data_IF_626589032632
#
_entry.id   IF_626589032632
#
_cell.length_a   1.000
_cell.length_b   1.000
_cell.length_c   1.000
_cell.angle_alpha   90.00
_cell.angle_beta   90.00
_cell.angle_gamma   90.00
#
_symmetry.space_group_name_H-M   'P 1'
#
loop_
_entity.id
_entity.type
_entity.pdbx_description
1 polymer ?
#
# COMPACT_ATOMS: atom_id res chain seq x y z
N UNK A 1 6.39 -57.07 -39.92
CA UNK A 1 6.88 -55.20 -40.33
C UNK A 1 5.20 -54.84 -40.20
N UNK A 2 5.69 -53.95 -39.00
CA UNK A 2 4.32 -52.27 -38.99
C UNK A 2 3.10 -52.26 -38.17
N UNK A 3 3.18 -52.05 -37.51
CA UNK A 3 3.63 -51.28 -36.66
C UNK A 3 2.43 -50.49 -35.60
N UNK A 4 2.59 -50.57 -34.24
CA UNK A 4 2.07 -50.15 -32.88
C UNK A 4 1.35 -48.38 -33.29
N UNK A 5 0.56 -48.60 -32.73
CA UNK A 5 -0.12 -47.30 -32.49
C UNK A 5 -0.99 -46.90 -30.95
N UNK A 6 0.08 -46.12 -29.83
CA UNK A 6 -0.29 -46.04 -28.61
C UNK A 6 -1.19 -44.82 -28.63
N UNK A 7 -2.65 -44.70 -28.26
CA UNK A 7 -3.50 -43.77 -28.67
C UNK A 7 -2.76 -43.12 -27.11
N UNK A 8 -2.52 -42.24 -26.87
CA UNK A 8 -1.98 -41.13 -25.48
C UNK A 8 -3.19 -40.34 -25.84
N UNK A 9 -4.17 -40.36 -24.04
CA UNK A 9 -4.78 -39.82 -24.28
C UNK A 9 -4.60 -38.10 -23.26
N UNK A 10 -4.25 -37.21 -24.30
CA UNK A 10 -3.83 -35.97 -23.52
C UNK A 10 -5.27 -35.27 -22.36
N UNK A 11 -4.63 -35.46 -21.11
CA UNK A 11 -5.49 -34.96 -19.90
C UNK A 11 -5.09 -33.53 -20.58
N UNK A 12 -6.43 -32.69 -21.01
CA UNK A 12 -6.27 -31.22 -20.37
C UNK A 12 -6.61 -30.68 -18.94
N UNK A 13 -5.80 -30.38 -18.40
CA UNK A 13 -5.82 -29.74 -17.08
C UNK A 13 -6.10 -28.49 -17.55
N UNK A 14 -7.42 -28.24 -17.43
CA UNK A 14 -8.20 -26.93 -17.55
C UNK A 14 -7.60 -26.37 -16.38
N UNK A 15 -6.66 -25.50 -16.67
CA UNK A 15 -5.96 -24.28 -15.20
C UNK A 15 -7.57 -23.64 -15.02
N UNK A 16 -7.89 -23.83 -14.17
CA UNK A 16 -9.59 -22.52 -13.59
C UNK A 16 -8.34 -20.96 -13.42
N UNK A 17 -8.80 -20.17 -13.44
CA UNK A 17 -8.22 -18.98 -13.58
C UNK A 17 -8.32 -19.03 -12.09
N UNK A 18 -7.04 -18.87 -11.29
CA UNK A 18 -6.98 -18.73 -9.62
C UNK A 18 -7.65 -17.59 -9.36
N UNK A 19 -8.43 -17.46 -8.24
CA UNK A 19 -9.73 -16.44 -7.43
C UNK A 19 -9.06 -15.65 -7.13
N UNK A 20 -7.43 -15.19 -6.81
CA UNK A 20 -7.04 -14.54 -6.61
C UNK A 20 -7.12 -13.31 -7.11
N UNK A 21 -7.25 -13.39 -8.50
CA UNK A 21 -7.82 -11.86 -9.39
C UNK A 21 -9.11 -10.96 -9.27
N UNK A 22 -9.78 -11.83 -8.59
CA UNK A 22 -11.04 -11.72 -8.42
C UNK A 22 -11.07 -10.30 -7.71
N UNK A 23 -10.16 -10.31 -6.75
CA UNK A 23 -10.05 -9.09 -5.87
C UNK A 23 -9.48 -7.39 -6.80
N UNK A 24 -8.88 -7.59 -7.52
CA UNK A 24 -8.01 -6.65 -7.96
C UNK A 24 -9.19 -6.23 -9.63
N UNK A 25 -8.97 -5.09 -9.76
CA UNK A 25 -9.97 -4.33 -10.95
C UNK A 25 -9.04 -4.26 -11.97
N UNK A 26 -10.04 -4.07 -13.49
CA UNK A 26 -9.46 -4.16 -14.70
C UNK A 26 -8.20 -3.17 -14.63
N UNK A 27 -8.44 -2.37 -14.05
CA UNK A 27 -7.07 -1.11 -14.24
C UNK A 27 -5.93 -1.44 -13.10
N UNK A 28 -6.21 -2.47 -12.76
CA UNK A 28 -4.02 -2.99 -11.74
C UNK A 28 -3.55 -3.01 -12.27
N UNK A 29 -2.66 -1.75 -11.92
CA UNK A 29 -1.31 -1.59 -12.35
C UNK A 29 -0.64 -0.55 -13.65
N UNK A 30 -2.37 -0.31 -14.23
CA UNK A 30 -2.69 0.94 -14.82
C UNK A 30 -2.46 2.51 -13.74
N UNK A 31 -1.73 3.58 -14.25
CA UNK A 31 -1.39 4.39 -13.32
C UNK A 31 -2.66 5.72 -14.08
N UNK A 32 -2.82 5.41 -15.10
CA UNK A 32 -3.65 6.75 -16.10
C UNK A 32 -4.37 5.56 -16.78
N UNK A 33 -5.55 5.20 -16.33
CA UNK A 33 -6.30 4.19 -16.82
C UNK A 33 -7.63 5.04 -18.05
N UNK A 34 -7.73 4.58 -19.26
CA UNK A 34 -8.35 4.97 -20.22
C UNK A 34 -9.66 4.54 -20.43
N UNK A 35 -11.10 4.62 -21.07
CA UNK A 35 -12.10 4.36 -21.73
C UNK A 35 -12.16 4.27 -23.07
N UNK A 36 -12.47 3.41 -23.87
CA UNK A 36 -12.88 3.16 -25.35
C UNK A 36 -14.20 3.94 -25.80
N UNK A 37 -14.18 4.69 -26.12
CA UNK A 37 -15.86 5.51 -27.24
C UNK A 37 -15.28 5.04 -28.63
N UNK A 38 -16.72 5.39 -29.12
CA UNK A 38 -17.04 5.05 -30.37
C UNK A 38 -17.01 6.64 -31.03
N UNK A 39 -16.01 6.82 -32.08
CA UNK A 39 -15.99 8.36 -33.11
C UNK A 39 -16.44 7.58 -34.06
N UNK A 40 -17.79 8.74 -34.28
CA UNK A 40 -18.46 8.44 -35.85
C UNK A 40 -17.76 9.54 -36.17
N UNK A 41 -16.61 9.66 -37.22
CA UNK A 41 -16.65 10.28 -38.47
C UNK A 41 -17.27 10.42 -39.74
N UNK A 42 -16.91 11.38 -40.80
CA UNK A 42 -17.86 11.42 -41.91
C UNK A 42 -16.99 11.03 -42.88
N UNK A 43 -16.54 9.68 -44.20
CA UNK A 43 -15.47 9.75 -44.94
C UNK A 43 -15.59 10.81 -45.88
N UNK A 44 -14.80 10.74 -46.56
CA UNK A 44 -14.66 11.99 -48.30
C UNK A 44 -15.96 11.37 -49.21
N UNK A 45 -16.30 10.26 -49.12
CA UNK A 45 -17.78 10.11 -49.82
C UNK A 45 -18.98 10.21 -49.18
N UNK A 46 -18.89 10.89 -47.80
CA UNK A 46 -20.54 10.87 -46.69
C UNK A 46 -20.51 9.57 -45.94
N UNK A 47 -19.76 8.37 -46.49
CA UNK A 47 -19.96 7.51 -45.49
C UNK A 47 -20.03 7.79 -44.16
N UNK A 48 -20.75 7.21 -42.93
CA UNK A 48 -20.03 7.01 -41.82
C UNK A 48 -19.13 6.41 -41.22
N UNK A 49 -18.39 6.12 -40.78
CA UNK A 49 -16.64 5.89 -40.33
C UNK A 49 -16.86 6.01 -38.77
N UNK A 50 -17.57 4.37 -37.78
CA UNK A 50 -17.13 4.56 -36.64
C UNK A 50 -15.95 3.76 -35.94
N UNK A 51 -14.91 4.85 -35.48
CA UNK A 51 -13.50 4.10 -34.91
C UNK A 51 -13.85 4.18 -33.27
N UNK A 52 -13.27 3.11 -32.66
CA UNK A 52 -12.79 3.00 -31.29
C UNK A 52 -11.60 3.57 -31.11
N UNK A 53 -12.14 4.69 -30.15
CA UNK A 53 -10.71 5.85 -29.72
C UNK A 53 -10.96 5.66 -28.34
N UNK A 54 -9.37 5.48 -27.64
CA UNK A 54 -8.99 5.87 -26.44
C UNK A 54 -9.33 6.82 -25.50
N UNK A 55 -10.13 7.28 -24.65
CA UNK A 55 -9.71 8.52 -24.14
C UNK A 55 -9.69 8.86 -22.35
N UNK A 56 -8.92 9.16 -22.08
CA UNK A 56 -9.05 9.28 -20.33
C UNK A 56 -9.87 8.96 -19.80
N UNK A 57 -10.73 8.51 -18.45
CA UNK A 57 -11.11 8.32 -17.58
C UNK A 57 -11.44 9.68 -16.89
N UNK A 58 -13.10 10.07 -16.16
CA UNK A 58 -13.17 11.62 -16.14
C UNK A 58 -12.50 11.23 -14.64
N UNK A 59 -11.69 12.46 -14.61
CA UNK A 59 -10.92 13.10 -13.50
C UNK A 59 -11.33 13.87 -12.25
N UNK A 60 -10.34 13.62 -10.75
CA UNK A 60 -10.89 14.53 -9.55
C UNK A 60 -10.17 15.81 -10.29
N UNK A 61 -10.35 16.32 -9.37
CA UNK A 61 -10.02 18.09 -9.54
C UNK A 61 -8.09 18.35 -9.60
N UNK A 62 -7.82 16.97 -9.00
CA UNK A 62 -6.25 16.85 -9.25
C UNK A 62 -5.73 15.98 -10.60
N UNK A 63 -6.74 15.69 -11.59
CA UNK A 63 -6.13 14.89 -12.63
C UNK A 63 -6.23 13.65 -12.29
N UNK A 64 -6.25 13.37 -11.20
CA UNK A 64 -6.76 11.67 -10.93
C UNK A 64 -7.80 11.03 -11.66
N UNK A 65 -7.72 9.60 -11.49
CA UNK A 65 -9.18 8.76 -12.44
C UNK A 65 -9.89 9.52 -11.26
N UNK A 66 -11.23 9.48 -11.73
CA UNK A 66 -12.13 9.78 -10.58
C UNK A 66 -13.44 8.45 -9.77
N UNK A 67 -13.48 8.18 -8.67
CA UNK A 67 -14.40 7.22 -8.27
C UNK A 67 -13.19 5.90 -8.12
N UNK A 68 -13.56 4.98 -7.14
CA UNK A 68 -13.05 4.24 -6.61
C UNK A 68 -12.95 3.03 -7.10
N UNK A 69 -13.58 2.55 -8.51
CA UNK A 69 -13.62 1.70 -9.39
C UNK A 69 -11.59 1.85 -10.30
N UNK A 70 -10.94 2.82 -10.31
CA UNK A 70 -10.50 2.71 -11.08
C UNK A 70 -8.70 2.50 -9.61
N UNK A 71 -9.42 2.34 -8.36
CA UNK A 71 -8.15 1.68 -7.01
C UNK A 71 -7.78 0.37 -7.38
N UNK A 72 -6.84 -0.13 -7.00
CA UNK A 72 -6.07 -1.65 -7.53
C UNK A 72 -6.96 -2.95 -7.08
N UNK A 73 -7.93 -2.69 -6.04
CA UNK A 73 -8.99 -3.58 -6.07
C UNK A 73 -10.16 -3.00 -5.65
N UNK A 74 -11.07 -3.65 -6.00
CA UNK A 74 -12.03 -4.07 -5.45
C UNK A 74 -13.38 -3.38 -4.48
N UNK A 75 -13.96 -2.29 -4.04
CA UNK A 75 -14.18 -2.40 -2.88
C UNK A 75 -15.27 -3.45 -2.27
N UNK A 76 -14.72 -4.00 -0.99
CA UNK A 76 -14.86 -4.69 -0.15
C UNK A 76 -14.22 -6.11 -0.36
N UNK A 77 -13.23 -6.24 -1.19
CA UNK A 77 -12.48 -7.30 -1.46
C UNK A 77 -12.03 -7.94 -0.30
N UNK A 78 -12.01 -6.97 0.75
CA UNK A 78 -10.68 -7.85 1.73
C UNK A 78 -11.32 -7.90 3.57
N UNK A 79 -13.16 -7.88 2.80
CA UNK A 79 -13.82 -8.10 4.20
C UNK A 79 -13.56 -9.41 4.83
N UNK A 80 -13.08 -9.32 6.43
CA UNK A 80 -13.11 -10.34 6.89
C UNK A 80 -11.54 -10.21 7.45
N UNK A 81 -10.24 -9.11 6.63
CA UNK A 81 -8.87 -9.52 6.79
C UNK A 81 -8.68 -7.80 7.87
N UNK A 82 -7.78 -8.08 8.63
CA UNK A 82 -7.42 -6.95 9.21
C UNK A 82 -6.18 -6.50 9.66
N UNK A 83 -5.94 -5.20 9.53
CA UNK A 83 -4.51 -4.61 9.54
C UNK A 83 -4.55 -4.32 10.85
N UNK A 84 -3.30 -4.63 11.54
CA UNK A 84 -2.70 -3.73 13.00
C UNK A 84 -1.64 -2.88 12.34
N UNK A 85 -1.94 -1.99 13.14
CA UNK A 85 -1.37 -0.12 13.16
C UNK A 85 -0.88 -0.18 14.45
N UNK A 86 0.47 -0.26 14.46
CA UNK A 86 1.18 0.67 15.80
C UNK A 86 1.34 2.41 15.34
N UNK A 87 0.23 3.13 15.99
CA UNK A 87 0.57 4.72 15.54
C UNK A 87 0.91 5.33 16.50
N UNK A 88 2.45 5.34 16.99
CA UNK A 88 3.40 6.55 18.06
C UNK A 88 3.30 7.51 17.56
N UNK A 89 3.19 8.14 16.18
CA UNK A 89 2.21 9.81 16.29
C UNK A 89 1.46 10.02 16.54
N UNK A 90 0.92 10.73 17.72
CA UNK A 90 -0.54 11.38 18.14
C UNK A 90 -0.57 12.41 18.25
N UNK A 91 0.59 13.35 17.75
CA UNK A 91 0.25 14.86 17.94
C UNK A 91 -0.17 15.85 16.73
N UNK A 92 -0.36 16.53 16.26
CA UNK A 92 -0.99 17.47 15.17
C UNK A 92 -2.35 17.12 14.80
N UNK A 93 -3.14 16.68 15.77
CA UNK A 93 -4.50 15.91 15.57
C UNK A 93 -4.31 14.69 14.78
N UNK A 94 -3.54 13.94 14.62
CA UNK A 94 -3.51 12.48 13.39
C UNK A 94 -4.18 11.29 14.51
N UNK A 95 -5.54 11.54 14.39
CA UNK A 95 -6.44 10.31 14.92
C UNK A 95 -6.57 8.97 14.21
N UNK A 96 -5.99 9.42 12.78
CA UNK A 96 -5.86 8.29 12.26
C UNK A 96 -7.82 7.85 11.32
N UNK A 97 -8.44 8.87 11.42
CA UNK A 97 -9.66 8.17 11.14
C UNK A 97 -10.03 8.17 9.76
N UNK A 98 -9.09 9.03 9.08
CA UNK A 98 -9.18 9.20 7.16
C UNK A 98 -8.79 7.78 6.50
N UNK A 99 -7.66 7.46 7.05
CA UNK A 99 -6.81 6.17 6.64
C UNK A 99 -8.00 5.24 6.79
N UNK A 100 -8.41 5.20 8.40
CA UNK A 100 -9.08 3.75 8.24
C UNK A 100 -10.45 4.16 7.56
N UNK A 101 -10.91 5.24 7.32
CA UNK A 101 -12.44 5.10 6.47
C UNK A 101 -12.12 4.51 5.18
N UNK A 102 -10.90 4.80 4.34
CA UNK A 102 -10.44 4.71 3.14
C UNK A 102 -10.08 2.88 3.35
N UNK A 103 -9.53 2.51 4.19
CA UNK A 103 -9.16 0.75 4.59
C UNK A 103 -10.19 0.58 4.41
N UNK A 104 -11.17 0.67 5.10
CA UNK A 104 -12.91 0.07 5.17
C UNK A 104 -13.76 0.09 3.79
N UNK A 105 -13.69 1.15 2.83
CA UNK A 105 -14.32 0.96 1.62
C UNK A 105 -13.36 -0.58 0.79
N UNK A 106 -12.28 -0.52 1.39
CA UNK A 106 -12.03 -2.03 0.66
C UNK A 106 -12.25 -3.19 1.46
N UNK A 107 -12.88 -3.15 2.94
CA UNK A 107 -13.27 -4.20 3.23
C UNK A 107 -12.23 -4.21 4.49
N UNK A 108 -11.03 -3.80 4.69
CA UNK A 108 -10.17 -3.85 5.84
C UNK A 108 -10.64 -3.90 7.16
N UNK A 109 -10.67 -3.96 7.73
CA UNK A 109 -10.43 -4.02 9.63
C UNK A 109 -9.16 -3.49 10.10
N UNK A 110 -9.46 -2.44 10.99
CA UNK A 110 -8.31 -1.93 11.53
C UNK A 110 -8.35 -2.63 13.19
N UNK A 111 -6.85 -2.71 13.76
CA UNK A 111 -7.17 -3.04 15.27
C UNK A 111 -5.53 -2.39 15.36
N UNK A 112 -5.86 -1.28 16.38
CA UNK A 112 -4.79 -0.10 16.30
C UNK A 112 -4.36 -0.08 18.12
N UNK A 113 -3.39 0.14 18.14
CA UNK A 113 -2.39 0.78 19.47
C UNK A 113 -2.21 1.81 18.51
N UNK A 114 -2.06 3.14 20.01
CA UNK A 114 -2.13 4.08 19.68
C UNK A 114 -0.78 5.08 20.65
N UNK A 115 0.11 6.10 20.79
CA UNK A 115 0.72 6.49 21.40
C UNK A 115 1.82 5.67 22.08
N UNK A 116 1.37 3.95 22.72
CA UNK A 116 2.71 2.94 23.00
C UNK A 116 2.47 1.93 22.23
N UNK A 117 3.32 0.93 22.51
CA UNK A 117 3.87 -0.21 21.89
C UNK A 117 3.14 -1.06 23.58
N UNK A 118 2.22 -1.93 22.56
CA UNK A 118 1.74 -3.53 23.62
C UNK A 118 3.18 -3.79 23.76
N UNK A 119 2.76 -5.08 24.54
CA UNK A 119 3.94 -6.32 24.64
C UNK A 119 4.61 -7.18 23.23
N UNK A 120 5.20 -7.62 23.38
CA UNK A 120 5.33 -8.09 22.36
C UNK A 120 4.60 -9.49 22.14
N UNK A 121 4.11 -9.87 23.24
CA UNK A 121 3.34 -10.95 23.01
C UNK A 121 2.11 -10.64 23.13
N UNK A 122 1.43 -9.45 23.17
CA UNK A 122 -0.13 -8.76 22.71
C UNK A 122 0.30 -8.70 21.35
N UNK A 123 1.58 -8.10 21.24
CA UNK A 123 1.69 -8.08 19.64
C UNK A 123 1.22 -9.26 18.63
N UNK A 124 2.08 -10.21 18.80
CA UNK A 124 2.23 -11.63 18.35
C UNK A 124 0.64 -11.80 18.05
N UNK A 125 -0.02 -11.69 19.13
CA UNK A 125 -1.21 -12.26 18.95
C UNK A 125 -2.60 -11.47 18.37
N UNK A 126 -1.69 -10.02 18.04
CA UNK A 126 -2.77 -9.54 16.96
C UNK A 126 -2.61 -9.89 15.79
N UNK A 127 -1.00 -9.85 15.60
CA UNK A 127 -0.57 -10.74 13.92
C UNK A 127 -0.87 -11.40 13.50
N UNK A 128 -1.46 -12.20 14.44
CA UNK A 128 -1.86 -13.80 14.56
C UNK A 128 -3.11 -13.84 13.42
N UNK A 129 -3.85 -12.87 13.66
CA UNK A 129 -5.26 -12.43 13.08
C UNK A 129 -5.53 -10.95 11.80
N UNK A 130 -3.88 -10.73 11.76
CA UNK A 130 -3.50 -9.75 10.53
C UNK A 130 -2.95 -10.32 9.56
N UNK A 131 -3.42 -9.79 8.24
CA UNK A 131 -3.03 -10.07 7.28
C UNK A 131 -1.65 -8.85 7.03
N UNK A 132 -1.55 -8.09 7.63
CA UNK A 132 -0.38 -6.70 7.50
C UNK A 132 0.14 -6.44 8.52
N UNK A 133 0.70 -5.43 9.35
CA UNK A 133 1.50 -4.59 9.92
C UNK A 133 2.12 -3.40 9.96
N UNK A 134 1.35 -2.56 9.83
CA UNK A 134 1.52 -0.71 10.00
C UNK A 134 2.38 -0.12 11.05
N UNK A 135 3.15 0.16 10.66
CA UNK A 135 4.24 1.23 11.75
C UNK A 135 4.43 2.46 11.83
N UNK A 136 3.92 3.62 12.68
CA UNK A 136 3.96 5.03 12.02
C UNK A 136 4.84 5.30 13.40
N UNK A 137 5.98 5.80 13.02
CA UNK A 137 7.09 6.06 14.32
C UNK A 137 6.23 7.57 14.91
N UNK A 138 7.09 7.44 16.09
CA UNK A 138 6.80 8.71 16.89
C UNK A 138 8.24 9.24 17.04
N UNK A 139 8.12 10.17 18.41
CA UNK A 139 9.78 10.94 18.52
C UNK A 139 10.48 10.33 19.76
N UNK A 140 10.18 9.13 19.67
CA UNK A 140 10.98 8.00 20.27
C UNK A 140 11.09 6.95 19.85
N UNK A 141 11.88 5.86 19.96
CA UNK A 141 11.59 4.14 19.51
C UNK A 141 11.10 3.67 20.42
N UNK A 142 9.78 2.99 20.78
CA UNK A 142 8.97 2.84 21.67
C UNK A 142 9.16 0.87 21.13
N UNK A 143 9.84 0.26 20.24
CA UNK A 143 9.98 -1.08 20.04
C UNK A 143 11.43 -1.51 20.34
N UNK A 144 11.33 -2.98 20.78
CA UNK A 144 12.20 -3.67 21.10
C UNK A 144 13.19 -4.76 20.35
N UNK A 145 13.58 -5.54 20.58
CA UNK A 145 14.58 -6.79 20.17
C UNK A 145 13.42 -8.01 20.23
N UNK A 146 12.54 -7.88 21.15
CA UNK A 146 11.25 -9.05 21.17
C UNK A 146 10.48 -8.04 20.00
N UNK A 147 9.76 -6.86 20.17
CA UNK A 147 9.23 -7.10 18.84
C UNK A 147 9.69 -7.23 18.13
N UNK A 148 10.90 -7.00 16.83
CA UNK A 148 11.55 -6.69 16.19
C UNK A 148 11.18 -8.25 15.47
N UNK A 149 11.71 -9.46 16.51
CA UNK A 149 11.70 -10.98 16.83
C UNK A 149 10.35 -11.03 16.42
N UNK A 150 9.36 -10.80 16.82
CA UNK A 150 7.98 -11.09 16.36
C UNK A 150 7.74 -10.49 14.37
N UNK A 151 7.97 -9.49 14.42
CA UNK A 151 7.54 -8.32 13.44
C UNK A 151 8.43 -9.80 12.46
N UNK A 152 9.67 -9.93 12.81
CA UNK A 152 10.34 -10.70 11.58
C UNK A 152 9.73 -12.00 11.21
N UNK A 153 9.31 -12.57 12.29
CA UNK A 153 8.38 -13.79 12.16
C UNK A 153 7.32 -13.99 11.35
N UNK A 154 6.41 -12.43 11.37
CA UNK A 154 4.99 -12.13 11.19
C UNK A 154 5.80 -11.77 9.18
N UNK A 155 6.78 -11.54 8.63
CA UNK A 155 7.23 -10.88 7.79
C UNK A 155 7.76 -11.59 6.76
N UNK A 156 8.66 -12.73 7.68
CA UNK A 156 9.07 -13.89 6.64
C UNK A 156 8.21 -15.21 6.29
N UNK A 157 6.70 -15.12 7.46
CA UNK A 157 5.36 -15.82 6.80
C UNK A 157 4.90 -14.96 6.04
N UNK A 158 5.36 -14.19 5.03
CA UNK A 158 5.07 -13.55 3.83
C UNK A 158 3.86 -12.53 3.78
N UNK A 159 3.55 -12.29 5.17
CA UNK A 159 2.85 -10.65 5.31
C UNK A 159 3.00 -9.43 5.47
N UNK A 160 2.71 -8.57 4.74
CA UNK A 160 2.71 -7.63 4.88
C UNK A 160 3.32 -6.58 5.31
N UNK A 161 4.46 -6.27 5.15
CA UNK A 161 4.58 -4.50 6.44
C UNK A 161 4.61 -3.60 5.76
N UNK A 162 4.37 -2.25 6.24
CA UNK A 162 4.33 -0.88 6.25
C UNK A 162 4.65 -0.07 6.86
N UNK A 163 6.39 0.54 6.91
CA UNK A 163 6.90 1.12 7.80
C UNK A 163 6.97 2.96 7.30
N UNK A 164 6.29 3.85 8.28
CA UNK A 164 6.18 5.21 8.09
C UNK A 164 7.33 5.70 8.85
N UNK A 165 7.89 7.21 8.75
CA UNK A 165 8.27 7.87 9.71
C UNK A 165 8.26 9.05 8.96
N UNK A 166 8.97 10.19 9.22
CA UNK A 166 9.04 11.74 9.12
C UNK A 166 10.32 12.19 9.89
N UNK A 167 10.26 13.29 10.10
CA UNK A 167 11.58 14.53 10.10
C UNK A 167 12.16 14.09 11.56
N UNK A 168 13.03 14.30 11.76
CA UNK A 168 13.33 14.15 13.02
C UNK A 168 12.77 14.75 14.44
N UNK A 169 12.87 14.05 14.98
CA UNK A 169 12.34 12.98 15.68
C UNK A 169 11.83 11.72 15.98
N UNK A 170 11.10 11.73 14.58
CA UNK A 170 9.74 10.80 14.01
C UNK A 170 10.16 9.77 12.92
N UNK A 171 11.59 9.25 13.68
CA UNK A 171 11.96 8.43 12.90
C UNK A 171 12.66 7.01 13.77
N UNK A 172 12.50 6.90 14.54
CA UNK A 172 12.90 6.13 15.77
C UNK A 172 12.75 4.40 15.79
N UNK A 173 11.41 4.62 15.56
CA UNK A 173 11.03 2.74 14.97
C UNK A 173 11.14 2.49 13.65
N UNK A 174 10.99 3.37 13.29
CA UNK A 174 11.02 3.11 11.21
C UNK A 174 12.29 2.55 11.25
N UNK A 175 13.20 3.40 11.44
CA UNK A 175 14.85 3.10 11.31
C UNK A 175 15.32 1.74 11.96
N UNK A 176 14.60 2.01 13.30
CA UNK A 176 15.28 0.28 13.89
C UNK A 176 14.90 -0.72 13.17
N UNK A 177 13.15 -0.80 12.93
CA UNK A 177 12.57 -1.31 11.84
C UNK A 177 13.29 -2.11 10.59
N UNK A 178 13.39 -0.75 9.95
CA UNK A 178 14.09 -0.79 8.61
C UNK A 178 15.73 -1.28 8.45
N UNK A 179 16.22 -0.64 9.42
CA UNK A 179 17.76 -0.82 9.45
C UNK A 179 17.80 -2.56 9.49
N UNK A 180 17.03 -3.14 10.19
CA UNK A 180 17.02 -4.70 10.62
C UNK A 180 16.62 -5.52 9.55
N UNK A 181 15.48 -5.29 8.55
CA UNK A 181 14.95 -6.03 7.82
C UNK A 181 15.25 -5.67 6.29
N UNK A 182 15.60 -4.75 6.14
CA UNK A 182 16.44 -4.01 4.39
C UNK A 182 17.12 -3.18 4.61
N UNK A 183 18.26 -3.06 5.59
CA UNK A 183 19.38 -2.47 5.89
C UNK A 183 19.41 -0.82 5.05
N UNK A 184 18.12 0.06 5.38
CA UNK A 184 18.25 1.21 5.58
C UNK A 184 17.56 2.09 6.48
N UNK A 185 18.39 3.21 6.49
CA UNK A 185 17.63 4.11 7.44
C UNK A 185 16.67 5.26 6.85
N UNK A 186 15.91 5.89 7.45
CA UNK A 186 15.58 7.72 7.06
C UNK A 186 16.59 8.23 7.60
N UNK A 187 17.17 10.05 7.04
CA UNK A 187 17.88 11.03 7.68
C UNK A 187 17.48 11.38 9.22
N UNK A 188 17.97 10.93 9.87
CA UNK A 188 17.63 11.33 11.47
C UNK A 188 18.57 12.81 11.98
N UNK A 189 18.52 13.25 10.76
CA UNK A 189 19.29 14.94 10.50
C UNK A 189 18.94 15.93 10.10
N UNK A 190 17.93 15.54 8.91
CA UNK A 190 17.76 16.98 8.43
C UNK A 190 16.46 16.59 7.63
N UNK A 191 15.72 16.97 7.19
CA UNK A 191 14.26 17.22 6.00
C UNK A 191 14.28 17.97 4.96
N UNK A 192 13.16 17.88 4.37
CA UNK A 192 12.97 18.72 3.86
C UNK A 192 10.94 19.44 3.84
N UNK A 193 10.57 20.10 3.64
CA UNK A 193 9.41 20.69 3.28
C UNK A 193 8.67 20.73 2.05
N UNK A 194 8.10 19.64 1.96
CA UNK A 194 7.99 18.86 0.48
C UNK A 194 6.52 19.03 -0.34
N UNK A 195 5.67 20.59 0.36
CA UNK A 195 4.58 19.98 0.00
C UNK A 195 4.04 20.33 -1.45
N UNK A 196 4.21 19.64 -2.05
CA UNK A 196 3.82 19.46 -3.54
C UNK A 196 3.33 18.24 -4.11
N UNK A 197 2.65 18.27 -5.49
CA UNK A 197 2.15 17.14 -6.03
C UNK A 197 3.10 16.70 -7.14
N UNK A 198 3.60 15.67 -7.08
CA UNK A 198 4.18 15.04 -8.15
C UNK A 198 3.49 14.50 -9.05
N UNK A 199 4.32 14.03 -10.05
CA UNK A 199 3.55 13.05 -11.39
C UNK A 199 4.24 11.87 -11.30
N UNK A 200 4.49 11.43 -12.68
CA UNK A 200 5.15 10.20 -13.26
C UNK A 200 6.80 10.48 -13.20
N UNK A 201 7.74 9.35 -12.88
CA UNK A 201 8.94 9.64 -12.71
C UNK A 201 8.73 9.52 -14.69
N UNK A 202 10.02 10.22 -15.24
CA UNK A 202 10.35 10.27 -16.48
C UNK A 202 11.17 8.93 -16.97
N UNK A 203 12.01 9.09 -15.98
CA UNK A 203 13.60 8.51 -15.66
C UNK A 203 12.97 7.35 -14.27
N UNK A 204 13.84 6.32 -14.03
CA UNK A 204 13.98 5.72 -12.55
C UNK A 204 14.74 6.45 -12.07
N UNK A 205 14.64 6.76 -11.29
CA UNK A 205 15.40 8.13 -10.26
C UNK A 205 15.32 9.29 -10.20
N UNK A 206 14.43 9.74 -11.35
CA UNK A 206 13.83 11.10 -11.14
C UNK A 206 13.03 11.60 -10.73
N UNK A 207 12.58 13.09 -10.21
CA UNK A 207 11.30 13.35 -9.82
C UNK A 207 10.44 12.78 -9.77
N UNK A 208 9.00 12.16 -8.94
CA UNK A 208 8.18 11.61 -9.25
C UNK A 208 8.09 10.26 -8.83
N UNK A 209 6.73 9.30 -9.02
CA UNK A 209 6.42 8.24 -8.63
C UNK A 209 6.52 7.45 -9.95
N UNK A 210 6.96 5.71 -9.54
CA UNK A 210 6.91 4.78 -10.64
C UNK A 210 5.60 4.92 -11.28
N UNK A 211 5.47 4.99 -12.48
CA UNK A 211 3.84 4.62 -12.94
C UNK A 211 3.93 2.90 -13.46
N UNK A 212 3.18 2.66 -14.01
CA UNK A 212 2.39 1.42 -13.70
C UNK A 212 2.88 0.32 -13.14
N UNK A 213 3.14 0.41 -11.89
CA UNK A 213 2.96 -0.24 -11.02
C UNK A 213 1.36 -0.57 -9.89
N UNK A 214 1.41 -1.57 -9.15
CA UNK A 214 0.27 -2.08 -8.35
C UNK A 214 -0.26 -1.14 -7.67
N UNK A 215 1.06 -0.39 -6.80
CA UNK A 215 1.33 0.54 -5.76
C UNK A 215 0.15 1.56 -6.43
N UNK A 216 0.59 1.71 -7.29
CA UNK A 216 0.21 3.29 -8.62
C UNK A 216 -1.03 3.40 -9.40
N UNK A 217 -1.98 2.23 -9.22
CA UNK A 217 -3.10 1.90 -9.96
C UNK A 217 -4.02 3.17 -9.76
N UNK A 218 -3.95 4.05 -11.13
CA UNK A 218 -5.13 5.19 -11.07
C UNK A 218 -4.69 6.53 -10.43
N UNK A 219 -3.49 6.68 -9.75
CA UNK A 219 -2.53 7.25 -9.88
C UNK A 219 -1.63 8.15 -10.91
N UNK A 220 -2.03 9.13 -11.24
CA UNK A 220 -1.25 10.48 -11.84
C UNK A 220 -0.97 11.31 -11.21
N UNK A 221 -1.18 11.85 -10.34
CA UNK A 221 -0.37 12.83 -9.18
C UNK A 221 -0.50 12.41 -8.08
N UNK A 222 0.08 12.37 -7.03
CA UNK A 222 0.21 12.33 -5.85
C UNK A 222 0.98 13.12 -4.80
N UNK A 223 0.59 13.62 -3.72
CA UNK A 223 0.89 14.66 -2.91
C UNK A 223 2.02 13.76 -2.10
N UNK A 224 3.41 14.36 -2.11
CA UNK A 224 4.79 13.85 -1.70
C UNK A 224 4.68 13.51 -0.12
N UNK A 225 4.10 14.28 0.88
CA UNK A 225 4.03 15.04 2.02
C UNK A 225 4.49 16.28 2.87
N UNK A 226 4.20 16.96 3.96
CA UNK A 226 4.37 17.90 4.33
C UNK A 226 6.15 17.92 4.85
N UNK A 227 6.19 16.94 5.44
CA UNK A 227 7.75 17.03 5.73
C UNK A 227 8.19 15.56 5.49
N UNK A 228 9.46 15.82 4.80
CA UNK A 228 10.25 14.29 4.25
C UNK A 228 11.57 14.28 4.49
N UNK A 229 11.95 13.40 5.60
CA UNK A 229 13.62 13.16 5.63
C UNK A 229 13.61 12.22 4.44
N UNK A 230 15.39 12.30 3.66
CA UNK A 230 15.70 11.22 2.79
C UNK A 230 15.55 9.85 3.21
N UNK A 231 15.04 8.28 2.61
CA UNK A 231 15.50 7.06 2.89
C UNK A 231 16.61 6.67 2.09
N UNK A 232 17.81 6.09 2.89
CA UNK A 232 18.68 5.81 1.89
C UNK A 232 18.47 4.72 1.25
N UNK A 233 19.21 4.56 -0.11
CA UNK A 233 18.89 3.58 -1.65
C UNK A 233 20.00 2.24 -0.89
N UNK A 234 19.47 1.47 -1.25
CA UNK A 234 20.19 0.22 -1.09
C UNK A 234 19.77 -0.36 -1.79
N UNK A 235 20.17 -1.79 -2.36
CA UNK A 235 19.75 -3.29 -3.40
C UNK A 235 18.67 -4.18 -2.46
N UNK A 236 18.07 -3.53 -1.68
CA UNK A 236 17.38 -4.49 -0.95
C UNK A 236 15.57 -3.82 -1.40
N UNK A 237 15.62 -2.42 -1.16
CA UNK A 237 14.44 -2.10 -1.93
C UNK A 237 14.28 -1.45 -3.02
N UNK A 238 13.35 -1.43 -3.79
CA UNK A 238 13.55 -0.63 -5.15
C UNK A 238 12.60 0.51 -4.86
N UNK A 239 13.31 1.49 -5.28
CA UNK A 239 12.93 3.25 -5.51
C UNK A 239 11.43 3.05 -5.72
N UNK A 240 10.50 4.09 -4.93
CA UNK A 240 8.41 4.56 -5.61
C UNK A 240 8.77 5.63 -5.60
N UNK A 241 8.96 6.56 -4.61
CA UNK A 241 8.05 8.19 -4.86
C UNK A 241 9.84 8.84 -4.10
N UNK A 242 10.22 9.27 -5.40
CA UNK A 242 11.39 10.41 -5.57
C UNK A 242 10.48 12.02 -5.30
N UNK A 243 11.00 12.49 -4.22
CA UNK A 243 10.29 13.75 -4.27
C UNK A 243 11.07 15.01 -5.02
N UNK A 244 10.25 16.02 -4.54
CA UNK A 244 10.44 17.21 -5.66
C UNK A 244 11.91 17.87 -5.34
N UNK A 245 12.47 17.69 -4.05
CA UNK A 245 13.73 17.86 -3.21
C UNK A 245 14.70 17.13 -4.14
N UNK A 246 14.42 16.06 -5.14
CA UNK A 246 15.28 15.04 -5.64
C UNK A 246 15.70 14.22 -4.64
N UNK A 247 15.22 13.72 -3.65
CA UNK A 247 15.20 12.73 -2.57
C UNK A 247 14.07 11.33 -2.58
N UNK A 248 14.96 10.06 -2.38
CA UNK A 248 14.27 9.13 -1.98
C UNK A 248 12.89 9.35 -0.84
N UNK A 249 12.04 9.05 -1.19
CA UNK A 249 10.51 9.33 -0.52
C UNK A 249 10.17 8.13 0.25
N UNK A 250 10.16 7.33 -0.74
CA UNK A 250 9.21 5.72 -0.56
C UNK A 250 10.19 4.86 -1.36
N UNK A 251 10.76 3.29 -0.79
CA UNK A 251 10.67 2.26 -1.84
C UNK A 251 9.55 1.24 -1.44
N UNK A 252 9.89 -0.59 -1.72
CA UNK A 252 9.20 -1.13 -1.82
C UNK A 252 10.09 -2.42 -1.93
N UNK A 253 9.98 -3.31 -0.94
CA UNK A 253 10.35 -4.79 -0.85
C UNK A 253 9.54 -5.77 -1.84
N UNK A 254 9.85 -6.39 -3.15
CA UNK A 254 9.03 -7.18 -3.49
C UNK A 254 9.46 -8.20 -3.91
N UNK A 255 9.86 -9.39 -3.03
CA UNK A 255 10.92 -10.45 -3.36
C UNK A 255 10.60 -11.36 -2.35
N UNK A 256 10.44 -13.08 -3.00
CA UNK A 256 10.44 -14.30 -2.25
C UNK A 256 8.73 -14.79 -1.65
N UNK A 257 7.93 -14.07 -2.25
CA UNK A 257 6.97 -13.62 -1.84
C UNK A 257 6.61 -12.66 -0.90
N UNK A 258 7.11 -12.16 0.11
CA UNK A 258 7.22 -11.14 0.86
C UNK A 258 6.96 -9.29 0.50
N UNK A 259 6.07 -8.71 1.07
CA UNK A 259 6.12 -7.21 0.47
C UNK A 259 6.25 -6.30 1.39
N UNK A 260 6.62 -5.26 1.52
CA UNK A 260 6.98 -4.59 2.58
C UNK A 260 7.01 -2.71 1.75
N UNK A 261 6.62 -1.72 2.58
CA UNK A 261 7.09 -0.39 2.14
C UNK A 261 7.03 0.10 3.50
N UNK A 262 7.98 1.22 3.19
CA UNK A 262 9.42 2.22 3.84
C UNK A 262 8.84 3.30 3.04
N UNK A 263 8.08 4.08 3.89
CA UNK A 263 7.74 5.99 3.46
C UNK A 263 8.22 6.69 4.46
N UNK A 264 8.70 8.10 3.95
CA UNK A 264 9.53 8.79 5.22
C UNK A 264 7.88 10.33 4.91
N UNK A 265 6.63 10.22 4.90
CA UNK A 265 6.15 10.83 4.60
C UNK A 265 4.48 10.49 5.09
N UNK A 266 5.00 10.48 6.41
CA UNK A 266 3.53 10.22 6.98
C UNK A 266 2.24 11.25 6.94
N UNK A 267 3.07 12.24 7.21
CA UNK A 267 2.37 13.29 7.25
C UNK A 267 0.78 13.50 6.48
N UNK A 268 1.01 12.55 4.48
CA UNK A 268 0.23 13.00 4.56
C UNK A 268 -1.30 12.20 4.71
N UNK A 269 -1.13 10.94 5.67
CA UNK A 269 -2.09 10.43 6.47
C UNK A 269 -2.76 11.40 7.19
N UNK A 270 -2.63 12.73 7.39
CA UNK A 270 -3.43 13.50 8.33
C UNK A 270 -3.36 15.11 8.25
N UNK A 271 -2.40 15.49 7.70
CA UNK A 271 -2.15 17.31 7.21
C UNK A 271 -2.91 17.45 5.88
N UNK A 272 -2.71 16.63 4.85
CA UNK A 272 -3.69 17.09 3.74
C UNK A 272 -4.30 15.78 3.29
N UNK A 273 -4.53 15.35 3.75
CA UNK A 273 -5.27 13.89 2.80
C UNK A 273 -6.87 13.56 1.73
N UNK A 274 -6.87 14.86 1.74
CA UNK A 274 -7.68 15.25 0.76
C UNK A 274 -7.27 15.67 -0.99
N UNK A 275 -5.58 15.57 -0.85
CA UNK A 275 -4.67 16.04 -2.29
C UNK A 275 -4.32 14.90 -2.27
N UNK A 276 -4.27 15.18 -3.72
CA UNK A 276 -3.44 14.38 -4.86
C UNK A 276 -3.40 12.89 -4.27
N UNK A 277 -4.31 12.00 -4.83
CA UNK A 277 -4.06 10.58 -5.19
C UNK A 277 -3.53 9.89 -3.76
N UNK A 278 -3.68 10.65 -2.70
CA UNK A 278 -3.71 10.26 -1.08
C UNK A 278 -3.79 8.98 -0.76
N UNK A 279 -5.88 9.29 -0.82
CA UNK A 279 -6.84 8.15 0.02
C UNK A 279 -6.20 6.86 -1.15
N UNK A 280 -6.18 6.94 -2.25
CA UNK A 280 -5.68 5.94 -3.30
C UNK A 280 -4.60 5.16 -2.97
N UNK A 281 -3.87 5.73 -2.76
CA UNK A 281 -1.97 5.52 -2.77
C UNK A 281 -2.58 4.47 -1.17
N UNK A 282 -2.73 4.95 -0.31
CA UNK A 282 -2.96 4.16 1.14
C UNK A 282 -3.91 2.87 0.59
N UNK A 283 -4.95 2.89 -0.02
CA UNK A 283 -6.10 1.76 -0.32
C UNK A 283 -4.97 0.94 -1.36
N UNK A 284 -4.50 1.18 -2.16
CA UNK A 284 -3.30 0.41 -3.30
C UNK A 284 -2.38 -0.07 -2.68
N UNK A 285 -1.71 0.43 -1.49
CA UNK A 285 -0.84 -0.48 -0.26
C UNK A 285 -1.43 -0.96 0.22
N UNK A 286 -2.18 -0.95 1.24
CA UNK A 286 -3.20 -2.13 1.66
C UNK A 286 -3.67 -2.76 1.04
N UNK A 287 -3.88 -3.02 -0.21
CA UNK A 287 -4.41 -3.98 -1.35
C UNK A 287 -3.18 -5.29 -1.70
N UNK A 288 -2.38 -4.31 -1.68
CA UNK A 288 -0.66 -4.55 -2.32
C UNK A 288 0.08 -5.76 -1.46
N UNK A 289 -0.57 -5.56 -0.15
CA UNK A 289 0.82 -5.78 0.75
C UNK A 289 -0.67 -6.87 1.55
N UNK A 290 -1.28 -7.11 1.02
CA UNK A 290 -2.77 -7.95 1.81
C UNK A 290 -1.93 -9.65 0.90
N UNK A 291 -1.22 -9.61 0.26
CA UNK A 291 -0.19 -10.14 -0.64
C UNK A 291 -1.50 -11.62 -1.14
N UNK A 292 -2.24 -11.16 -1.83
CA UNK A 292 -3.63 -12.56 -1.99
C UNK A 292 -3.42 -13.11 -3.19
N UNK A 293 -2.65 -13.22 -4.00
CA UNK A 293 -2.15 -14.37 -5.02
C UNK A 293 -1.46 -15.62 -3.77
N UNK A 294 -1.28 -15.07 -2.59
CA UNK A 294 -0.45 -16.04 -1.72
C UNK A 294 -1.62 -16.79 -0.71
N UNK A 295 -2.22 -15.62 -0.29
CA UNK A 295 -3.23 -15.97 1.09
C UNK A 295 -4.65 -16.12 0.34
N UNK A 296 -4.71 -16.02 -0.59
CA UNK A 296 -6.36 -15.79 -0.78
C UNK A 296 -7.44 -15.33 0.43
N UNK A 297 -8.18 -16.42 0.12
CA UNK A 297 -9.27 -16.13 1.80
C UNK A 297 -8.79 -16.54 2.89
N UNK A 298 -7.79 -17.19 3.23
CA UNK A 298 -7.47 -18.19 4.25
C UNK A 298 -7.00 -17.45 5.12
N UNK A 299 -7.07 -16.02 4.90
CA UNK A 299 -6.67 -15.23 6.51
C UNK A 299 -8.15 -14.90 6.97
N UNK A 300 -9.21 -15.07 6.47
CA UNK A 300 -10.72 -14.35 6.39
C UNK A 300 -11.57 -15.75 7.06
N UNK A 301 -10.61 -16.78 7.73
CA UNK A 301 -11.52 -18.27 8.24
C UNK A 301 -12.30 -17.70 9.55
N UNK A 302 -13.48 -18.10 9.50
CA UNK A 302 -14.36 -17.64 10.79
C UNK A 302 -14.18 -18.20 11.78
N UNK A 303 -13.44 -18.94 11.99
CA UNK A 303 -12.93 -19.47 13.62
C UNK A 303 -12.46 -19.00 14.65
N UNK A 304 -12.10 -18.05 14.30
CA UNK A 304 -11.53 -16.52 14.71
C UNK A 304 -12.14 -15.39 15.48
N UNK A 305 -13.56 -15.17 15.00
CA UNK A 305 -14.07 -14.05 14.79
C UNK A 305 -14.80 -13.54 16.39
N UNK A 306 -14.00 -13.10 16.92
CA UNK A 306 -14.51 -12.20 18.44
C UNK A 306 -14.93 -10.91 17.73
N UNK A 307 -15.89 -10.30 17.81
CA UNK A 307 -16.80 -8.77 17.34
C UNK A 307 -15.53 -8.03 18.54
N UNK A 308 -14.84 -7.29 18.70
CA UNK A 308 -14.83 -5.94 19.38
C UNK A 308 -13.93 -5.24 18.82
N UNK A 309 -14.53 -3.91 18.55
CA UNK A 309 -14.21 -2.54 18.74
C UNK A 309 -13.79 -2.34 20.41
N UNK A 310 -12.74 -2.63 20.14
CA UNK A 310 -12.13 -1.72 21.93
C UNK A 310 -11.38 -1.03 21.92
N UNK A 311 -11.42 0.26 21.73
CA UNK A 311 -10.42 1.49 21.91
C UNK A 311 -10.09 0.70 23.31
N UNK A 312 -8.85 0.44 23.70
CA UNK A 312 -8.30 0.70 25.13
C UNK A 312 -7.53 2.34 25.00
N UNK A 313 -8.17 3.39 25.43
CA UNK A 313 -7.43 3.92 26.10
C UNK A 313 -7.46 4.04 27.59
N UNK A 314 -6.32 3.42 27.89
CA UNK A 314 -5.87 3.39 29.73
C UNK A 314 -5.22 4.94 29.97
N UNK A 315 -6.07 5.55 30.98
CA UNK A 315 -6.14 6.26 31.42
C UNK A 315 -4.38 7.08 31.91
N UNK A 316 -4.06 8.00 31.62
CA UNK A 316 -3.03 8.93 32.43
C UNK A 316 -2.66 8.40 33.66
N UNK A 317 -1.85 7.70 34.40
CA UNK A 317 -2.08 8.10 35.90
C UNK A 317 -1.24 8.92 36.05
N UNK A 318 -2.11 10.11 36.58
CA UNK A 318 -1.58 11.08 37.40
C UNK A 318 -1.44 10.66 38.76
N UNK A 319 -0.03 11.53 39.17
CA UNK A 319 0.81 11.37 40.05
C UNK A 319 -0.05 11.95 41.73
#
# INVERSE_FOLDING_TARGET
>A
MNRWWSVILGALLLLAPDSGFAQYNESAGVSAPVKQMKEVSRDDSGGEVVRSVETHVDSDSYGNASGNQYDLAVDGAFEGQTITVLQFYTDGGFDFEAPRKALAEKGFSVYRWSNQAPSAQELEEALSKSNQLWIISGDSQRLNAEHLAVIKKFFDAGHGLYIWGDNPPYVGDANFISSALFDTTMDATSYKEAQQTIGFQKKTGEVGFLPNHLLTTGIEHLYEGHTIPALQENQMLEPLIYGSDEILVAAFYDKDGKRAIVDTGFTRLYIQWDTAGTGRYVKNAAAWLANVERFGEEVAKPETRTPRTTEITKPNGGK
#
